data_IF_476975873110
#
_entry.id   IF_476975873110
#
_cell.length_a   1.000
_cell.length_b   1.000
_cell.length_c   1.000
_cell.angle_alpha   90.00
_cell.angle_beta   90.00
_cell.angle_gamma   90.00
#
_symmetry.space_group_name_H-M   'P 1'
#
loop_
_entity.id
_entity.type
_entity.pdbx_description
1 polymer ?
#
# COMPACT_ATOMS: atom_id res chain seq x y z
N UNK A 1 7.90 28.99 2.03
CA UNK A 1 6.50 28.17 1.55
C UNK A 1 7.19 27.49 0.54
N UNK A 2 6.64 26.47 0.33
CA UNK A 2 7.27 25.65 -1.20
C UNK A 2 6.18 26.78 -1.83
N UNK A 3 6.65 26.75 -3.60
CA UNK A 3 5.97 27.39 -4.26
C UNK A 3 4.83 27.02 -5.02
N UNK A 4 4.40 25.93 -4.61
CA UNK A 4 3.06 24.88 -5.07
C UNK A 4 1.95 25.24 -4.34
N UNK A 5 0.59 24.79 -4.98
CA UNK A 5 -0.41 24.77 -3.60
C UNK A 5 -0.92 23.20 -3.42
N UNK A 6 0.51 22.70 -2.72
CA UNK A 6 0.55 21.45 -1.87
C UNK A 6 1.30 22.02 -0.63
N UNK A 7 1.04 20.89 0.05
CA UNK A 7 2.00 20.53 1.26
C UNK A 7 2.31 18.87 1.59
N UNK A 8 3.39 19.03 2.29
CA UNK A 8 4.06 17.79 2.98
C UNK A 8 3.16 17.15 3.89
N UNK A 9 2.79 16.09 4.13
CA UNK A 9 1.80 15.72 5.66
C UNK A 9 2.33 14.08 5.37
N UNK A 10 1.78 13.46 6.75
CA UNK A 10 1.59 11.74 6.44
C UNK A 10 0.75 11.35 5.89
N UNK A 11 1.17 10.43 5.44
CA UNK A 11 0.23 9.70 4.26
C UNK A 11 0.27 8.33 4.76
N UNK A 12 -0.77 7.28 4.54
CA UNK A 12 -0.69 5.55 4.91
C UNK A 12 0.56 4.83 4.09
N UNK A 13 0.95 5.49 3.74
CA UNK A 13 2.47 5.09 2.81
C UNK A 13 3.81 5.85 3.40
N UNK A 14 3.79 6.09 4.40
CA UNK A 14 4.59 7.33 5.05
C UNK A 14 4.32 8.59 4.46
N UNK A 15 5.35 9.56 4.22
CA UNK A 15 5.00 10.46 3.65
C UNK A 15 4.28 11.15 2.31
N UNK A 16 3.40 11.61 2.21
CA UNK A 16 2.58 12.26 1.03
C UNK A 16 2.44 13.73 0.82
N UNK A 17 1.65 13.87 -0.49
CA UNK A 17 2.04 15.15 -1.14
C UNK A 17 -0.05 15.66 -1.33
N UNK A 18 -0.36 16.66 -0.81
CA UNK A 18 -1.52 16.88 -0.08
C UNK A 18 -1.86 18.39 -0.65
N UNK A 19 -2.82 18.71 -1.55
CA UNK A 19 -2.89 20.05 -1.67
C UNK A 19 -3.92 20.97 -0.69
N UNK A 20 -3.32 22.46 -1.11
CA UNK A 20 -3.98 23.14 0.01
C UNK A 20 -4.68 24.19 -0.51
N UNK A 21 -4.46 23.92 -2.12
CA UNK A 21 -5.70 24.34 -2.73
C UNK A 21 -6.54 24.12 -3.87
N UNK A 22 -7.89 24.24 -4.37
CA UNK A 22 -7.86 23.30 -5.65
C UNK A 22 -7.32 23.61 -6.31
N UNK A 23 -7.37 22.51 -7.22
CA UNK A 23 -6.37 21.87 -8.57
C UNK A 23 -7.64 21.96 -9.86
N UNK A 24 -7.93 22.16 -10.90
CA UNK A 24 -8.98 22.45 -12.17
C UNK A 24 -8.21 20.73 -12.64
N UNK A 25 -9.30 20.46 -13.77
CA UNK A 25 -8.95 19.22 -14.51
C UNK A 25 -7.74 19.93 -15.85
N UNK A 26 -6.96 19.08 -15.40
CA UNK A 26 -5.76 19.58 -16.56
C UNK A 26 -4.76 20.80 -15.97
N UNK A 27 -4.80 21.12 -14.76
CA UNK A 27 -4.10 21.92 -14.02
C UNK A 27 -2.34 21.77 -13.83
N UNK A 28 -1.60 22.49 -13.86
CA UNK A 28 0.17 21.70 -13.40
C UNK A 28 0.15 21.81 -12.03
N UNK A 29 0.62 20.63 -11.83
CA UNK A 29 0.60 20.14 -10.33
C UNK A 29 2.24 20.54 -9.63
N UNK A 30 3.07 19.40 -10.26
CA UNK A 30 4.09 19.79 -9.88
C UNK A 30 5.05 19.11 -11.14
N UNK A 31 6.18 19.16 -10.87
CA UNK A 31 7.28 18.16 -11.33
C UNK A 31 8.24 17.69 -11.09
N UNK A 32 8.26 16.03 -11.82
CA UNK A 32 9.62 15.40 -11.17
C UNK A 32 11.05 15.96 -11.40
N UNK A 33 11.49 16.17 -10.47
CA UNK A 33 12.47 16.68 -10.79
C UNK A 33 13.81 15.90 -10.54
N UNK A 34 14.99 15.50 -11.01
CA UNK A 34 15.97 14.66 -11.08
C UNK A 34 17.10 14.33 -12.07
N UNK A 35 18.48 13.72 -11.71
CA UNK A 35 19.13 13.84 -12.50
C UNK A 35 18.52 12.53 -13.40
N UNK A 36 19.29 12.89 -14.82
CA UNK A 36 18.83 11.55 -15.89
C UNK A 36 20.00 10.95 -15.88
N UNK A 37 19.71 9.60 -15.93
CA UNK A 37 20.26 8.08 -15.91
C UNK A 37 20.19 7.41 -16.91
N UNK A 38 21.34 6.21 -17.25
CA UNK A 38 21.15 5.11 -17.92
C UNK A 38 20.59 4.27 -17.12
N UNK A 39 19.21 3.86 -18.31
CA UNK A 39 18.58 2.46 -17.42
C UNK A 39 19.03 1.51 -17.13
N UNK A 40 20.61 0.97 -17.27
CA UNK A 40 21.18 0.25 -16.60
C UNK A 40 21.96 0.51 -15.48
N UNK A 41 22.12 1.66 -15.09
CA UNK A 41 22.55 2.23 -13.89
C UNK A 41 21.74 2.79 -13.27
N UNK A 42 19.90 3.14 -12.97
CA UNK A 42 18.89 2.99 -12.37
C UNK A 42 18.75 1.97 -11.70
N UNK A 43 18.97 0.62 -12.69
CA UNK A 43 18.22 -0.86 -12.16
C UNK A 43 19.30 -1.02 -11.29
N UNK A 44 20.92 -0.75 -11.24
CA UNK A 44 21.92 -0.92 -10.28
C UNK A 44 21.26 -0.04 -8.80
N UNK A 45 20.85 1.07 -9.16
CA UNK A 45 20.57 1.89 -7.98
C UNK A 45 19.15 1.64 -7.22
N UNK A 46 18.35 0.74 -8.03
CA UNK A 46 17.02 0.23 -7.49
C UNK A 46 17.20 -1.38 -6.93
N UNK A 47 18.36 -1.73 -7.25
CA UNK A 47 19.12 -3.30 -6.69
C UNK A 47 19.73 -2.73 -5.71
N UNK A 48 20.30 -1.51 -5.30
CA UNK A 48 20.91 -1.19 -3.58
C UNK A 48 19.66 -0.53 -3.00
N UNK A 49 18.37 -0.61 -3.17
CA UNK A 49 17.00 0.04 -2.62
C UNK A 49 16.47 1.34 -3.18
N UNK A 50 17.24 2.10 -4.18
CA UNK A 50 16.48 3.24 -4.79
C UNK A 50 14.84 3.31 -4.94
N UNK A 51 14.08 4.28 -4.68
CA UNK A 51 13.08 3.75 -5.00
C UNK A 51 12.39 4.70 -5.90
N UNK A 52 12.95 5.89 -6.42
CA UNK A 52 12.63 7.31 -7.02
C UNK A 52 13.15 7.21 -8.34
N UNK A 53 13.26 6.35 -9.30
CA UNK A 53 13.14 6.26 -10.62
C UNK A 53 11.74 6.56 -11.40
N UNK A 54 11.53 7.00 -12.03
CA UNK A 54 10.82 7.62 -13.20
C UNK A 54 11.26 6.91 -14.70
N UNK A 55 11.22 6.15 -15.23
CA UNK A 55 11.73 5.92 -16.14
C UNK A 55 10.84 6.51 -17.67
N UNK A 56 11.51 6.97 -18.56
CA UNK A 56 11.17 7.80 -19.50
C UNK A 56 11.00 7.03 -20.91
N UNK A 57 12.07 6.67 -21.14
CA UNK A 57 12.27 5.71 -21.90
C UNK A 57 13.06 4.82 -22.17
N UNK A 58 13.19 3.65 -23.30
CA UNK A 58 14.18 2.55 -23.17
C UNK A 58 16.12 2.89 -22.46
N UNK A 59 16.34 4.25 -22.80
CA UNK A 59 17.62 4.54 -22.22
C UNK A 59 17.40 5.13 -21.29
N UNK A 60 16.90 6.00 -20.92
CA UNK A 60 17.06 7.14 -19.95
C UNK A 60 15.93 7.02 -18.69
N UNK A 61 16.06 7.20 -17.62
CA UNK A 61 15.11 6.88 -16.28
C UNK A 61 15.88 8.12 -15.50
N UNK A 62 14.53 8.87 -14.54
CA UNK A 62 15.14 9.94 -14.21
C UNK A 62 14.76 9.24 -12.29
N UNK A 63 16.10 9.58 -11.49
CA UNK A 63 16.60 9.74 -10.57
C UNK A 63 16.02 11.18 -9.54
N UNK A 64 14.54 10.75 -8.72
CA UNK A 64 13.92 11.79 -7.84
C UNK A 64 14.59 11.41 -6.54
N UNK A 65 15.25 11.11 -6.43
CA UNK A 65 16.03 10.99 -4.67
C UNK A 65 16.43 12.26 -3.95
N UNK A 66 16.58 13.54 -4.55
CA UNK A 66 16.95 14.42 -4.33
C UNK A 66 15.51 14.67 -3.48
N UNK A 67 15.73 15.26 -2.41
CA UNK A 67 14.82 16.50 -1.33
C UNK A 67 14.32 17.34 -2.05
N UNK A 68 14.95 18.02 -3.16
CA UNK A 68 14.60 19.54 -3.62
C UNK A 68 13.49 18.94 -4.42
N UNK A 69 12.96 17.71 -5.01
CA UNK A 69 12.09 17.01 -5.65
C UNK A 69 10.74 16.42 -4.88
N UNK A 70 10.41 17.93 -4.59
CA UNK A 70 8.80 17.39 -3.73
C UNK A 70 7.45 16.28 -4.56
N UNK A 71 7.94 16.18 -5.72
CA UNK A 71 7.25 15.55 -6.27
C UNK A 71 7.55 13.79 -6.09
N UNK A 72 8.30 13.60 -5.65
CA UNK A 72 8.63 12.44 -5.25
C UNK A 72 7.56 11.86 -4.15
N UNK A 73 7.11 12.60 -3.32
CA UNK A 73 5.67 12.22 -2.18
C UNK A 73 4.52 11.80 -3.00
N UNK A 74 4.41 11.86 -4.20
CA UNK A 74 3.30 11.49 -4.74
C UNK A 74 3.44 10.17 -4.89
N UNK A 75 1.79 9.61 -3.99
CA UNK A 75 1.77 8.36 -3.57
C UNK A 75 1.29 7.38 -4.84
N UNK A 76 1.08 6.12 -4.73
CA UNK A 76 0.20 5.33 -5.74
C UNK A 76 -1.19 5.49 -5.33
N UNK A 77 -1.85 5.86 -6.37
CA UNK A 77 -3.53 4.99 -5.84
C UNK A 77 -3.75 3.85 -7.12
N UNK A 78 -4.52 3.17 -7.20
CA UNK A 78 -5.58 2.58 -8.08
C UNK A 78 -6.44 3.16 -8.35
N UNK A 79 -6.84 4.40 -8.30
CA UNK A 79 -7.70 5.43 -8.59
C UNK A 79 -6.98 7.14 -8.51
N UNK A 80 -6.23 7.29 -9.33
CA UNK A 80 -5.25 8.32 -9.20
C UNK A 80 -5.76 9.36 -9.55
N UNK A 81 -5.49 10.43 -8.76
CA UNK A 81 -6.11 11.81 -9.52
C UNK A 81 -5.02 13.17 -10.21
N UNK A 82 -4.01 12.20 -10.54
CA UNK A 82 -2.56 13.43 -11.27
C UNK A 82 -2.64 11.87 -12.22
N UNK A 83 -2.21 12.14 -13.26
CA UNK A 83 -1.23 11.70 -14.45
C UNK A 83 -0.06 12.39 -15.01
N UNK A 84 0.91 11.44 -14.61
CA UNK A 84 2.75 11.65 -15.51
C UNK A 84 2.50 12.11 -16.87
N UNK A 85 2.86 13.18 -17.39
CA UNK A 85 2.84 13.22 -18.73
C UNK A 85 5.17 13.75 -18.99
N UNK A 86 5.18 13.39 -20.07
CA UNK A 86 6.52 14.16 -20.63
C UNK A 86 6.24 15.08 -21.21
N UNK A 87 6.97 16.27 -20.94
CA UNK A 87 7.14 17.22 -21.58
C UNK A 87 8.66 16.97 -22.53
N UNK A 88 8.73 17.99 -23.57
CA UNK A 88 9.82 18.54 -24.36
C UNK A 88 11.00 18.58 -23.30
N UNK A 89 11.90 17.61 -24.17
CA UNK A 89 13.32 17.17 -22.70
C UNK A 89 13.39 16.07 -22.23
N UNK A 90 12.33 15.24 -22.36
CA UNK A 90 12.18 14.25 -21.15
C UNK A 90 11.72 14.44 -20.18
N UNK A 91 11.01 15.91 -19.97
CA UNK A 91 10.82 16.49 -18.48
C UNK A 91 9.48 15.83 -17.51
N UNK A 92 9.37 14.93 -16.89
CA UNK A 92 7.71 14.30 -16.47
C UNK A 92 7.24 15.36 -15.23
N UNK A 93 6.21 15.72 -16.35
CA UNK A 93 5.07 16.47 -15.11
C UNK A 93 3.52 15.93 -14.75
N UNK A 94 3.15 16.47 -13.59
CA UNK A 94 2.14 15.45 -13.12
C UNK A 94 0.58 16.84 -13.36
N UNK A 95 0.15 16.66 -13.83
CA UNK A 95 -1.19 17.52 -14.42
C UNK A 95 -2.09 16.83 -13.70
N UNK A 96 -3.75 17.39 -13.51
CA UNK A 96 -4.33 16.98 -11.86
C UNK A 96 -5.61 16.29 -13.44
N UNK A 97 -5.83 14.87 -13.25
CA UNK A 97 -6.93 14.75 -14.23
C UNK A 97 -8.72 14.80 -13.98
N UNK A 98 -8.55 15.34 -12.18
CA UNK A 98 -9.80 15.33 -12.10
C UNK A 98 -9.59 16.52 -11.13
N UNK A 99 -10.78 17.43 -10.93
CA UNK A 99 -10.59 18.36 -10.02
C UNK A 99 -9.81 17.84 -8.45
N UNK A 100 -9.11 18.46 -8.13
CA UNK A 100 -8.34 17.79 -6.57
C UNK A 100 -9.34 19.25 -5.48
N UNK A 101 -9.32 18.98 -4.44
CA UNK A 101 -10.52 19.79 -3.52
C UNK A 101 -8.57 19.97 -2.34
N UNK A 102 -8.27 21.22 -1.61
CA UNK A 102 -7.67 21.12 -0.43
C UNK A 102 -7.96 20.19 0.37
N UNK A 103 -6.66 19.58 0.60
CA UNK A 103 -6.71 18.11 1.84
C UNK A 103 -6.42 16.66 1.39
N UNK A 104 -6.79 16.90 -0.31
CA UNK A 104 -6.88 15.66 -0.73
C UNK A 104 -5.28 15.49 -1.37
N UNK A 105 -5.09 14.04 -0.67
CA UNK A 105 -3.87 13.64 -1.71
C UNK A 105 -3.90 13.34 -2.81
N UNK A 106 -2.45 14.22 -3.13
CA UNK A 106 -2.01 13.91 -4.74
C UNK A 106 -1.92 12.58 -4.84
N UNK A 107 -2.00 12.06 -5.98
CA UNK A 107 -1.74 10.33 -6.27
C UNK A 107 -1.31 10.06 -8.10
N UNK A 108 -0.74 9.43 -8.01
CA UNK A 108 -0.27 9.11 -9.38
C UNK A 108 -0.21 7.68 -9.72
N UNK A 109 -0.70 6.76 -10.77
CA UNK A 109 -0.76 5.51 -10.82
C UNK A 109 0.94 5.35 -11.32
N UNK A 110 1.81 4.54 -10.95
CA UNK A 110 2.98 3.97 -11.03
C UNK A 110 3.38 3.18 -12.03
N UNK A 111 2.60 2.69 -13.07
CA UNK A 111 2.66 1.66 -13.86
C UNK A 111 2.53 0.01 -13.89
N UNK A 112 2.24 -0.78 -14.72
CA UNK A 112 1.75 -2.07 -13.92
C UNK A 112 3.42 -2.74 -13.28
N UNK A 113 4.81 -2.05 -14.16
CA UNK A 113 5.81 -3.09 -13.57
C UNK A 113 6.21 -2.98 -12.53
N UNK A 114 6.31 -0.95 -11.74
CA UNK A 114 6.77 -0.83 -10.24
C UNK A 114 5.20 -1.44 -9.84
N UNK A 115 3.71 -1.48 -10.06
CA UNK A 115 3.13 -2.11 -8.83
C UNK A 115 3.55 -3.17 -8.98
N UNK A 116 3.64 -4.82 -9.70
CA UNK A 116 3.84 -5.62 -9.89
C UNK A 116 5.26 -5.91 -8.71
N UNK A 117 6.16 -5.33 -9.45
CA UNK A 117 7.44 -5.71 -8.68
C UNK A 117 7.77 -5.18 -6.99
N UNK A 118 6.84 -4.33 -6.24
CA UNK A 118 7.00 -2.95 -5.41
C UNK A 118 5.74 -3.29 -4.68
N UNK A 119 4.31 -3.22 -5.34
CA UNK A 119 3.39 -3.23 -4.46
C UNK A 119 2.76 -4.83 -3.69
N UNK A 120 2.52 -5.05 -5.43
CA UNK A 120 1.33 -6.26 -5.50
C UNK A 120 0.06 -5.93 -4.87
N UNK A 121 -1.02 -6.21 -6.15
CA UNK A 121 -2.46 -6.18 -5.51
C UNK A 121 -2.88 -6.22 -4.11
N UNK A 122 -2.58 -7.12 -3.56
CA UNK A 122 -2.81 -7.71 -2.41
C UNK A 122 -2.45 -6.70 -1.20
N UNK A 123 -1.16 -5.68 -1.73
CA UNK A 123 -0.25 -5.02 -0.47
C UNK A 123 -0.90 -3.70 -0.80
N UNK A 124 -1.47 -3.12 -1.91
CA UNK A 124 -1.50 -1.91 -2.03
C UNK A 124 -2.36 -1.12 -1.45
N UNK A 125 -1.83 -0.46 -0.12
CA UNK A 125 -3.17 0.56 0.83
C UNK A 125 -3.79 1.84 0.65
N UNK A 126 -3.59 1.90 -0.98
CA UNK A 126 -4.37 3.03 -1.30
C UNK A 126 -6.32 2.81 -1.03
N UNK A 127 -6.44 4.03 -1.07
CA UNK A 127 -7.86 4.18 -0.18
C UNK A 127 -9.08 3.39 -1.00
N UNK A 128 -8.84 3.39 -3.11
CA UNK A 128 -9.59 2.41 -3.72
C UNK A 128 -9.08 0.45 -3.48
N UNK A 129 -8.36 0.73 -3.16
CA UNK A 129 -7.66 -1.20 -3.04
C UNK A 129 -8.07 -1.55 -1.50
N UNK A 130 -8.08 -0.78 -0.42
CA UNK A 130 -8.83 -0.78 0.66
C UNK A 130 -10.21 -1.25 0.85
N UNK A 131 -10.84 -0.42 0.44
CA UNK A 131 -12.29 -0.50 0.32
C UNK A 131 -12.71 -1.29 -0.17
N UNK A 132 -11.98 -1.65 -1.34
CA UNK A 132 -12.70 -3.44 -2.37
C UNK A 132 -12.14 -4.58 -1.05
N UNK A 133 -11.31 -4.37 -0.66
CA UNK A 133 -10.87 -5.41 0.43
C UNK A 133 -12.03 -5.66 1.54
N UNK A 134 -12.57 -4.05 2.01
CA UNK A 134 -13.43 -4.38 2.91
C UNK A 134 -14.66 -4.38 2.52
N UNK A 135 -15.13 -4.35 1.51
CA UNK A 135 -16.19 -4.70 1.03
C UNK A 135 -16.25 -6.45 0.90
N UNK A 136 -14.70 -7.42 0.22
CA UNK A 136 -15.19 -8.30 0.23
C UNK A 136 -15.07 -9.24 1.57
N UNK A 137 -14.62 -8.79 2.31
CA UNK A 137 -14.82 -9.29 3.86
C UNK A 137 -16.02 -8.95 4.31
N UNK A 138 -16.72 -8.12 4.39
CA UNK A 138 -18.07 -7.97 4.44
C UNK A 138 -18.85 -9.14 3.95
N UNK A 139 -18.77 -9.04 2.45
CA UNK A 139 -19.35 -10.20 1.94
C UNK A 139 -19.17 -11.88 2.21
N UNK A 140 -17.35 -11.74 2.55
CA UNK A 140 -17.46 -13.27 3.18
C UNK A 140 -18.29 -13.61 4.37
N UNK A 141 -17.98 -12.70 5.57
CA UNK A 141 -18.99 -12.76 6.82
C UNK A 141 -20.55 -12.65 6.27
N UNK A 142 -21.20 -12.08 5.47
CA UNK A 142 -22.40 -12.40 5.45
C UNK A 142 -22.96 -13.89 4.82
N UNK A 143 -21.61 -14.15 4.21
CA UNK A 143 -21.93 -15.51 3.68
C UNK A 143 -21.51 -16.87 4.71
N UNK A 144 -20.61 -16.01 5.57
CA UNK A 144 -20.56 -17.00 6.30
C UNK A 144 -21.69 -17.25 7.87
N UNK A 145 -21.85 -15.98 8.29
CA UNK A 145 -23.21 -15.88 8.78
C UNK A 145 -24.36 -16.89 8.15
N UNK A 146 -24.81 -16.12 6.95
CA UNK A 146 -25.80 -16.81 6.44
C UNK A 146 -25.71 -18.70 6.44
N UNK A 147 -24.76 -19.56 6.10
CA UNK A 147 -24.56 -21.13 6.43
C UNK A 147 -24.16 -21.67 7.54
N UNK A 148 -23.75 -20.65 8.72
CA UNK A 148 -23.96 -20.76 9.93
C UNK A 148 -25.98 -20.35 10.78
N UNK A 149 -26.60 -19.72 10.44
CA UNK A 149 -27.76 -19.45 10.91
C UNK A 149 -28.53 -20.84 10.05
N UNK A 150 -28.48 -21.38 8.85
CA UNK A 150 -28.96 -22.51 7.99
C UNK A 150 -28.41 -23.59 8.21
N UNK A 151 -27.25 -23.91 9.27
CA UNK A 151 -26.79 -25.11 10.11
C UNK A 151 -27.41 -25.17 11.30
N UNK A 152 -28.22 -24.22 11.81
CA UNK A 152 -28.74 -23.93 13.16
C UNK A 152 -30.02 -24.04 12.62
N UNK A 153 -31.07 -23.38 12.06
CA UNK A 153 -31.93 -23.98 11.74
C UNK A 153 -32.41 -25.20 11.48
N UNK A 154 -31.71 -26.07 10.63
CA UNK A 154 -31.49 -27.56 10.16
C UNK A 154 -31.40 -28.42 11.39
N UNK A 155 -30.24 -28.30 12.19
CA UNK A 155 -30.19 -28.76 13.52
C UNK A 155 -31.88 -28.36 14.47
N UNK A 156 -32.26 -27.28 14.51
CA UNK A 156 -33.37 -27.21 14.80
C UNK A 156 -34.66 -27.96 14.60
N UNK A 157 -34.35 -28.35 13.22
CA UNK A 157 -35.80 -29.29 12.25
C UNK A 157 -35.51 -30.47 12.40
N UNK A 158 -34.25 -30.93 12.66
CA UNK A 158 -33.76 -32.47 12.79
C UNK A 158 -34.56 -33.15 14.55
N UNK A 159 -34.66 -32.00 15.41
CA UNK A 159 -35.00 -32.56 16.51
C UNK A 159 -34.06 -32.99 17.26
N UNK A 160 -32.20 -32.64 17.21
CA UNK A 160 -31.22 -32.95 18.34
C UNK A 160 -31.63 -31.39 18.68
N UNK A 161 -32.35 -31.43 19.72
CA UNK A 161 -31.75 -30.27 20.99
C UNK A 161 -30.41 -31.24 21.79
N UNK A 162 -29.89 -30.47 22.40
CA UNK A 162 -28.52 -30.07 22.55
C UNK A 162 -28.31 -31.68 23.31
N UNK A 163 -27.47 -32.45 23.93
CA UNK A 163 -26.72 -33.47 25.15
C UNK A 163 -26.33 -32.57 25.46
N UNK A 164 -26.04 -31.50 26.71
CA UNK A 164 -25.20 -30.62 27.68
C UNK A 164 -23.92 -31.39 27.15
N UNK A 165 -22.49 -30.80 27.05
CA UNK A 165 -21.30 -31.50 27.07
C UNK A 165 -20.99 -31.83 28.48
N UNK A 166 -21.01 -33.24 28.72
CA UNK A 166 -20.46 -33.67 29.77
C UNK A 166 -19.45 -33.19 30.17
N UNK A 167 -19.23 -32.84 31.92
CA UNK A 167 -18.33 -32.07 32.16
C UNK A 167 -17.04 -33.39 32.35
N UNK A 168 -16.28 -32.76 31.03
CA UNK A 168 -14.98 -33.69 31.32
C UNK A 168 -14.08 -33.14 32.59
N UNK A 169 -14.39 -34.27 33.45
CA UNK A 169 -13.26 -34.38 34.14
C UNK A 169 -11.69 -33.99 34.03
N UNK A 170 -10.99 -33.22 34.69
CA UNK A 170 -9.86 -32.81 34.21
C UNK A 170 -8.66 -33.92 34.66
N UNK A 171 -8.28 -34.92 33.77
CA UNK A 171 -7.38 -36.25 33.85
C UNK A 171 -6.28 -35.38 33.57
N UNK A 172 -5.23 -35.19 34.55
CA UNK A 172 -3.96 -34.38 34.65
C UNK A 172 -2.88 -35.40 33.86
N UNK A 173 -2.65 -34.48 32.55
CA UNK A 173 -1.86 -35.49 31.58
C UNK A 173 -0.61 -34.71 32.35
N UNK A 174 0.66 -34.93 32.79
CA UNK A 174 2.05 -34.92 33.26
C UNK A 174 2.69 -35.04 32.11
N UNK A 175 3.10 -33.98 31.03
CA UNK A 175 3.77 -34.15 30.20
C UNK A 175 5.62 -34.01 30.85
N UNK A 176 6.31 -34.38 30.84
CA UNK A 176 7.78 -33.71 31.28
C UNK A 176 8.24 -33.15 30.26
N UNK A 177 8.75 -31.81 30.48
CA UNK A 177 9.85 -30.60 29.67
C UNK A 177 10.98 -31.36 30.05
N UNK A 178 11.75 -31.78 28.82
CA UNK A 178 13.15 -32.07 28.89
C UNK A 178 13.69 -30.63 28.89
N UNK A 179 14.78 -30.75 30.36
CA UNK A 179 15.64 -29.33 30.49
C UNK A 179 16.98 -29.34 29.38
N UNK A 180 16.96 -28.21 28.57
CA UNK A 180 17.87 -28.12 28.22
C UNK A 180 19.31 -27.11 28.99
N UNK A 181 20.05 -27.63 29.08
CA UNK A 181 21.26 -27.44 30.34
C UNK A 181 21.88 -26.13 29.67
N UNK A 182 21.67 -25.29 30.35
CA UNK A 182 22.76 -24.07 30.12
C UNK A 182 24.15 -24.38 30.65
N UNK A 183 24.95 -24.22 30.06
CA UNK A 183 26.55 -24.07 29.98
C UNK A 183 26.47 -22.81 30.64
N UNK A 184 27.05 -22.73 32.06
CA UNK A 184 28.08 -21.74 32.70
C UNK A 184 29.14 -21.63 32.48
N UNK A 185 29.36 -20.55 31.23
CA UNK A 185 31.19 -20.45 30.95
C UNK A 185 31.65 -19.40 32.06
N UNK A 186 32.66 -19.93 32.15
CA UNK A 186 33.17 -19.13 33.93
C UNK A 186 34.39 -18.55 33.07
N UNK A 187 34.39 -16.89 33.39
CA UNK A 187 35.41 -15.85 33.37
C UNK A 187 36.36 -16.28 34.21
N UNK A 188 37.72 -16.33 33.92
CA UNK A 188 38.85 -16.38 34.35
C UNK A 188 39.01 -15.23 33.53
#
# INVERSE_FOLDING_TARGET
>A
MPEGKYRIGRSRTGLGLFAVQPYRKREYVATYRGRKLANAEAERLEARGSRYMFEINSRWTIDGSSRRNHARYVNHSCRPNVEAIERRGGVIVYIARKKIKPEDEITVDYGKDYFEAFITKSRCLCEKCRERRAERQRGYRRKVKRALLRKKAIRKRSGIVGAKPASKTKAKAKTKSPRRKAKRGKKR
#
